data_IF_677763852411
#
_entry.id   IF_677763852411
#
_cell.length_a   1.000
_cell.length_b   1.000
_cell.length_c   1.000
_cell.angle_alpha   90.00
_cell.angle_beta   90.00
_cell.angle_gamma   90.00
#
_symmetry.space_group_name_H-M   'P 1'
#
loop_
_entity.id
_entity.type
_entity.pdbx_description
1 polymer ?
#
# COMPACT_ATOMS: atom_id res chain seq x y z
N UNK A 1 7.21 -33.65 20.06
CA UNK A 1 6.47 -34.68 18.74
C UNK A 1 5.58 -34.25 18.18
N UNK A 2 4.81 -33.17 17.70
CA UNK A 2 3.01 -33.72 17.30
C UNK A 2 2.68 -34.66 16.22
N UNK A 3 2.25 -35.67 17.07
CA UNK A 3 1.39 -36.50 16.04
C UNK A 3 0.87 -36.12 15.17
N UNK A 4 1.02 -36.40 13.61
CA UNK A 4 0.37 -36.35 12.68
C UNK A 4 -1.05 -37.52 12.32
N UNK A 5 -1.95 -37.22 12.39
CA UNK A 5 -3.05 -37.52 12.15
C UNK A 5 -3.08 -37.81 10.48
N UNK A 6 -3.66 -38.80 9.54
CA UNK A 6 -3.28 -39.45 8.17
C UNK A 6 -4.40 -40.23 8.40
N UNK A 7 -5.27 -39.75 7.34
CA UNK A 7 -6.89 -39.86 6.57
C UNK A 7 -6.74 -40.59 5.43
N UNK A 8 -7.07 -42.19 5.25
CA UNK A 8 -7.18 -42.49 4.08
C UNK A 8 -8.59 -42.63 3.07
N UNK A 9 -9.34 -41.45 2.44
CA UNK A 9 -10.46 -42.02 1.87
C UNK A 9 -10.52 -43.08 0.81
N UNK A 10 -11.54 -43.47 0.37
CA UNK A 10 -12.55 -44.57 -0.59
C UNK A 10 -11.60 -44.42 -1.64
N UNK A 11 -10.89 -43.20 -1.92
CA UNK A 11 -10.96 -43.09 -3.35
C UNK A 11 -9.62 -43.18 -3.31
N UNK A 12 -8.53 -43.26 -2.54
CA UNK A 12 -7.57 -43.61 -2.13
C UNK A 12 -6.60 -41.87 -2.05
N UNK A 13 -7.40 -40.81 -2.23
CA UNK A 13 -7.08 -39.87 -1.48
C UNK A 13 -6.33 -39.67 0.13
N UNK A 14 -5.10 -39.39 0.47
CA UNK A 14 -4.07 -38.96 1.88
C UNK A 14 -4.60 -37.62 1.93
N UNK A 15 -5.30 -37.17 3.35
CA UNK A 15 -5.46 -36.14 3.70
C UNK A 15 -4.35 -36.04 5.74
N UNK A 16 -3.71 -35.69 5.58
CA UNK A 16 -2.69 -35.27 6.55
C UNK A 16 -2.98 -33.63 7.38
N UNK A 17 -3.01 -34.04 8.36
CA UNK A 17 -3.27 -32.31 9.40
C UNK A 17 -2.87 -33.36 10.76
N UNK A 18 -2.44 -31.90 11.27
CA UNK A 18 -1.68 -32.44 12.98
C UNK A 18 -3.01 -31.88 13.88
N UNK A 19 -4.21 -31.18 12.85
CA UNK A 19 -5.15 -30.91 14.09
C UNK A 19 -6.65 -31.01 13.82
N UNK A 20 -6.49 -32.01 12.93
CA UNK A 20 -7.79 -32.24 12.75
C UNK A 20 -8.14 -33.66 13.05
N UNK A 21 -9.29 -33.53 14.04
CA UNK A 21 -9.98 -35.32 15.08
C UNK A 21 -10.42 -35.91 13.83
N UNK A 22 -11.52 -35.26 12.40
CA UNK A 22 -12.02 -35.59 11.63
C UNK A 22 -11.69 -35.42 10.50
N UNK A 23 -12.28 -36.03 9.67
CA UNK A 23 -11.98 -35.89 7.92
C UNK A 23 -13.09 -34.72 7.66
N UNK A 24 -12.48 -33.53 7.17
CA UNK A 24 -13.88 -32.65 7.05
C UNK A 24 -14.75 -32.66 6.21
N UNK A 25 -16.29 -33.04 6.30
CA UNK A 25 -17.08 -33.59 5.56
C UNK A 25 -17.42 -32.55 3.94
N UNK A 26 -17.13 -31.78 4.16
CA UNK A 26 -16.91 -30.99 2.89
C UNK A 26 -17.27 -32.28 1.85
N UNK A 27 -17.29 -32.68 1.23
CA UNK A 27 -17.65 -33.18 -0.21
C UNK A 27 -16.15 -33.04 -0.86
N UNK A 28 -15.49 -34.29 -1.20
CA UNK A 28 -14.08 -34.61 -1.73
C UNK A 28 -15.09 -34.35 -3.55
N UNK A 29 -15.84 -33.59 -3.74
CA UNK A 29 -16.78 -33.40 -4.59
C UNK A 29 -15.98 -32.44 -5.82
N UNK A 30 -14.71 -32.83 -6.88
CA UNK A 30 -14.61 -32.39 -7.72
C UNK A 30 -13.56 -31.63 -7.73
N UNK A 31 -12.39 -31.25 -8.48
CA UNK A 31 -11.71 -30.06 -8.82
C UNK A 31 -12.75 -29.14 -8.93
N UNK A 32 -13.02 -28.05 -7.78
CA UNK A 32 -13.74 -26.97 -8.87
C UNK A 32 -13.16 -26.58 -10.01
N UNK A 33 -14.20 -27.31 -11.40
CA UNK A 33 -13.73 -26.68 -12.54
C UNK A 33 -13.55 -25.41 -12.84
N UNK A 34 -12.11 -25.39 -13.13
CA UNK A 34 -11.43 -23.97 -12.69
C UNK A 34 -12.19 -22.64 -13.53
N UNK A 35 -12.54 -22.27 -12.33
CA UNK A 35 -13.79 -21.21 -12.40
C UNK A 35 -13.54 -20.49 -13.81
N UNK A 36 -14.21 -20.49 -14.38
CA UNK A 36 -14.72 -19.15 -15.79
C UNK A 36 -14.58 -18.04 -14.53
N UNK A 37 -13.71 -17.06 -15.10
CA UNK A 37 -13.01 -15.98 -14.71
C UNK A 37 -14.38 -14.70 -15.33
N UNK A 38 -15.12 -14.97 -14.94
CA UNK A 38 -16.33 -13.83 -15.46
C UNK A 38 -16.36 -12.96 -14.87
N UNK A 39 -15.58 -11.64 -15.49
CA UNK A 39 -15.11 -10.32 -15.20
C UNK A 39 -16.69 -9.37 -14.07
N UNK A 40 -17.65 -9.92 -14.78
CA UNK A 40 -19.03 -9.53 -14.07
C UNK A 40 -18.92 -10.20 -12.46
N UNK A 41 -18.18 -11.18 -12.32
CA UNK A 41 -18.28 -11.96 -10.98
C UNK A 41 -16.88 -11.32 -9.92
N UNK A 42 -16.15 -10.44 -10.59
CA UNK A 42 -15.05 -9.64 -9.33
C UNK A 42 -16.14 -8.85 -9.10
N UNK A 43 -16.21 -8.66 -7.74
CA UNK A 43 -16.81 -7.20 -7.05
C UNK A 43 -16.01 -6.62 -7.67
N UNK A 44 -17.01 -5.24 -7.96
CA UNK A 44 -16.50 -4.32 -8.13
C UNK A 44 -15.79 -3.56 -7.22
N UNK A 45 -14.51 -3.26 -7.30
CA UNK A 45 -13.24 -2.49 -6.17
C UNK A 45 -14.16 -1.48 -5.46
N UNK A 46 -14.38 -2.41 -4.17
CA UNK A 46 -15.63 -0.98 -3.27
C UNK A 46 -14.49 0.04 -3.09
N UNK A 47 -14.35 0.94 -4.20
CA UNK A 47 -13.57 2.29 -3.90
C UNK A 47 -13.75 2.99 -3.02
N UNK A 48 -15.12 3.09 -1.79
CA UNK A 48 -15.13 3.74 -0.95
C UNK A 48 -14.97 2.84 0.43
N UNK A 49 -14.56 3.07 1.56
CA UNK A 49 -14.77 2.98 2.64
C UNK A 49 -14.72 3.79 3.77
N UNK A 50 -15.84 3.67 4.23
CA UNK A 50 -15.59 4.75 5.71
C UNK A 50 -14.47 4.91 6.28
N UNK A 51 -13.91 4.08 6.93
CA UNK A 51 -12.50 4.47 7.44
C UNK A 51 -11.55 4.87 6.11
N UNK A 52 -11.96 5.14 5.02
CA UNK A 52 -10.60 5.17 3.94
C UNK A 52 -11.38 6.31 2.72
N UNK A 53 -12.20 7.09 3.35
CA UNK A 53 -13.28 8.04 2.21
C UNK A 53 -11.91 8.54 0.84
N UNK A 54 -10.91 8.96 1.30
CA UNK A 54 -9.76 9.61 0.09
C UNK A 54 -9.81 8.28 -0.56
N UNK A 55 -9.99 7.14 -0.55
CA UNK A 55 -9.71 5.80 -1.67
C UNK A 55 -10.55 6.03 -2.84
N UNK A 56 -11.62 6.66 -2.75
CA UNK A 56 -11.80 7.06 -4.19
C UNK A 56 -11.30 8.13 -5.14
N UNK A 57 -10.15 9.02 -4.43
CA UNK A 57 -9.23 9.71 -4.94
C UNK A 57 -8.07 9.64 -5.19
N UNK A 58 -8.06 8.05 -5.11
CA UNK A 58 -7.11 7.38 -6.13
C UNK A 58 -6.03 7.72 -7.22
N UNK A 59 -4.91 8.30 -7.92
CA UNK A 59 -4.72 8.53 -8.92
C UNK A 59 -4.70 6.53 -9.36
N UNK A 60 -4.85 6.25 -10.62
CA UNK A 60 -4.70 5.10 -11.12
C UNK A 60 -3.83 5.12 -11.87
N UNK A 61 -3.00 5.75 -12.23
CA UNK A 61 -2.15 6.25 -13.10
C UNK A 61 -1.42 7.24 -13.12
N UNK A 62 -0.89 7.97 -11.77
CA UNK A 62 0.05 9.00 -11.57
C UNK A 62 1.10 9.37 -12.57
N UNK A 63 0.53 10.32 -12.53
CA UNK A 63 1.81 11.54 -13.24
C UNK A 63 2.25 12.25 -12.76
N UNK A 64 3.85 12.52 -12.54
CA UNK A 64 4.59 13.31 -11.55
C UNK A 64 4.96 14.69 -12.33
N UNK A 65 4.50 15.55 -12.26
CA UNK A 65 4.56 16.61 -13.16
C UNK A 65 4.44 18.19 -12.23
N UNK A 66 5.03 19.06 -13.07
CA UNK A 66 4.78 20.22 -11.93
C UNK A 66 5.38 20.67 -11.30
N UNK A 67 5.27 21.92 -10.19
CA UNK A 67 6.04 22.18 -9.33
C UNK A 67 6.35 21.17 -8.34
N UNK A 68 5.20 21.03 -7.97
CA UNK A 68 5.09 19.91 -6.53
C UNK A 68 5.09 18.88 -6.78
N UNK A 69 5.02 18.20 -7.92
CA UNK A 69 5.09 16.33 -7.84
C UNK A 69 6.16 15.96 -8.81
N UNK A 70 6.65 17.19 -9.71
CA UNK A 70 8.33 16.64 -10.17
C UNK A 70 9.05 16.13 -9.13
N UNK A 71 9.30 16.25 -7.75
CA UNK A 71 10.05 15.63 -6.70
C UNK A 71 10.02 14.10 -6.58
N UNK A 72 8.69 13.90 -7.00
CA UNK A 72 8.41 12.19 -6.83
C UNK A 72 8.51 11.90 -7.81
N UNK A 73 9.09 12.32 -9.37
CA UNK A 73 9.83 11.69 -10.32
C UNK A 73 11.30 10.96 -10.63
N UNK A 74 11.37 9.63 -10.33
CA UNK A 74 12.30 9.15 -10.48
C UNK A 74 13.31 9.24 -11.82
N UNK A 75 13.38 10.21 -11.96
CA UNK A 75 14.13 10.60 -13.27
C UNK A 75 15.47 9.76 -13.45
N UNK A 76 16.17 10.22 -12.77
CA UNK A 76 17.80 9.92 -12.43
C UNK A 76 18.05 9.49 -10.87
N UNK A 77 18.03 8.05 -10.73
CA UNK A 77 18.39 7.46 -9.22
C UNK A 77 19.68 7.47 -9.11
N UNK A 78 20.85 8.24 -9.93
CA UNK A 78 22.17 7.80 -9.92
C UNK A 78 22.60 9.44 -8.93
N UNK A 79 21.46 10.55 -8.93
CA UNK A 79 21.64 12.03 -8.30
C UNK A 79 21.09 11.63 -6.83
N UNK A 80 20.56 10.46 -6.61
CA UNK A 80 19.70 10.16 -5.04
C UNK A 80 20.17 9.61 -4.40
N UNK A 81 20.80 8.10 -4.84
CA UNK A 81 21.34 7.09 -4.33
C UNK A 81 22.83 7.33 -4.19
N UNK A 82 23.78 7.13 -3.74
CA UNK A 82 25.38 6.98 -3.73
C UNK A 82 25.68 5.79 -2.30
N UNK A 83 27.19 5.72 -2.69
CA UNK A 83 27.33 4.76 -2.13
C UNK A 83 28.28 5.30 -0.69
N UNK A 84 28.40 5.35 0.19
CA UNK A 84 29.14 5.64 1.32
C UNK A 84 29.76 4.43 2.41
N UNK A 85 30.63 3.85 2.01
CA UNK A 85 31.55 3.09 2.75
C UNK A 85 31.27 1.33 2.74
N UNK A 86 31.14 1.50 1.65
CA UNK A 86 30.38 0.40 1.37
C UNK A 86 28.66 -0.71 1.39
N UNK A 87 28.58 0.49 2.33
CA UNK A 87 27.02 1.18 1.85
C UNK A 87 25.98 1.69 1.46
N UNK A 88 24.98 1.31 0.58
CA UNK A 88 23.94 2.19 -0.25
C UNK A 88 23.06 3.53 0.93
N UNK A 89 22.84 4.50 0.50
CA UNK A 89 21.94 5.00 1.10
C UNK A 89 21.60 6.60 -0.06
N UNK A 90 20.70 6.93 0.63
CA UNK A 90 19.40 7.90 -0.16
C UNK A 90 20.12 9.44 0.38
N UNK A 91 19.97 10.04 -0.66
CA UNK A 91 20.86 12.08 -0.60
C UNK A 91 19.70 12.46 0.80
N UNK A 92 20.71 13.23 1.84
CA UNK A 92 20.04 13.78 2.93
C UNK A 92 19.20 14.85 2.24
N UNK A 93 19.57 15.37 1.16
CA UNK A 93 18.75 16.84 0.61
C UNK A 93 17.73 16.25 0.22
N UNK A 94 17.46 15.28 -1.00
CA UNK A 94 17.06 14.29 -1.50
C UNK A 94 15.53 13.99 -0.01
N UNK A 95 15.92 13.31 0.64
CA UNK A 95 14.57 13.31 1.79
C UNK A 95 13.98 14.31 2.58
N UNK A 96 14.97 15.14 2.94
CA UNK A 96 14.63 16.26 3.51
C UNK A 96 13.24 17.25 2.75
N UNK A 97 13.60 17.67 1.12
CA UNK A 97 12.64 17.69 0.49
C UNK A 97 11.23 17.31 0.50
N UNK A 98 11.00 15.41 0.25
CA UNK A 98 10.12 14.84 0.50
C UNK A 98 9.54 15.13 1.62
N UNK A 99 9.99 14.92 2.72
CA UNK A 99 9.99 15.36 4.45
C UNK A 99 9.17 16.35 4.16
N UNK A 100 9.51 17.56 3.71
CA UNK A 100 8.91 19.35 3.41
C UNK A 100 7.69 18.77 2.70
N UNK A 101 7.70 18.22 1.53
CA UNK A 101 6.42 17.69 0.61
C UNK A 101 5.09 17.05 1.74
N UNK A 102 5.60 16.15 2.17
CA UNK A 102 4.51 15.29 3.27
C UNK A 102 4.03 16.01 4.50
N UNK A 103 4.82 16.86 5.01
CA UNK A 103 4.33 18.01 5.86
C UNK A 103 3.99 19.12 5.53
N UNK A 104 4.10 19.68 4.12
CA UNK A 104 2.96 20.54 3.55
C UNK A 104 1.59 20.01 3.23
N UNK A 105 1.77 18.75 2.75
CA UNK A 105 0.42 17.84 2.39
C UNK A 105 -0.26 17.86 3.34
N UNK A 106 0.37 17.37 4.44
CA UNK A 106 -0.11 16.74 5.41
C UNK A 106 -1.33 17.82 6.04
N UNK A 107 -0.76 19.01 6.50
CA UNK A 107 -0.88 20.18 7.29
C UNK A 107 -2.22 20.72 5.96
N UNK A 108 -1.84 20.78 4.83
CA UNK A 108 -2.87 21.52 3.41
C UNK A 108 -4.36 21.15 3.50
N UNK A 109 -4.11 19.25 4.01
CA UNK A 109 -5.51 18.36 3.78
C UNK A 109 -5.93 18.86 5.24
N UNK A 110 -4.79 18.78 6.70
CA UNK A 110 -5.72 18.92 8.08
C UNK A 110 -6.79 20.12 8.16
N UNK A 111 -6.11 21.39 7.38
CA UNK A 111 -6.71 22.36 7.23
C UNK A 111 -8.07 22.58 6.73
N UNK A 112 -7.83 21.92 5.46
CA UNK A 112 -9.05 22.02 4.72
C UNK A 112 -10.14 20.84 5.15
N UNK A 113 -10.18 20.26 5.89
CA UNK A 113 -10.90 19.23 6.39
C UNK A 113 -11.12 20.04 7.70
N UNK A 114 -10.77 20.52 8.51
CA UNK A 114 -10.77 21.23 9.81
C UNK A 114 -11.91 22.70 8.96
N UNK A 115 -11.93 22.82 8.48
CA UNK A 115 -12.62 24.06 7.74
C UNK A 115 -13.86 23.49 7.33
N UNK A 116 -13.83 22.22 6.59
CA UNK A 116 -14.91 21.94 6.02
C UNK A 116 -16.35 22.13 7.01
N UNK A 117 -17.16 22.45 6.26
CA UNK A 117 -18.94 22.11 6.85
C UNK A 117 -19.47 21.13 7.09
N UNK A 118 -18.67 19.89 6.35
CA UNK A 118 -19.18 18.78 6.47
C UNK A 118 -18.62 17.99 8.08
N UNK A 119 -19.67 17.31 8.63
CA UNK A 119 -19.19 16.39 9.57
C UNK A 119 -18.65 14.89 8.58
N UNK A 120 -17.74 14.74 8.69
CA UNK A 120 -16.72 14.03 7.84
C UNK A 120 -16.92 13.37 9.42
N UNK A 121 -16.94 11.72 9.40
CA UNK A 121 -17.34 10.61 10.54
C UNK A 121 -15.89 10.77 10.89
N UNK A 122 -15.71 11.42 12.18
CA UNK A 122 -14.35 11.85 12.58
C UNK A 122 -13.47 10.61 12.78
N UNK A 123 -13.74 9.29 12.80
CA UNK A 123 -12.95 8.38 12.85
C UNK A 123 -12.50 7.42 11.96
N UNK A 124 -12.37 8.37 10.78
CA UNK A 124 -11.23 7.67 9.37
C UNK A 124 -10.18 7.46 9.85
N UNK A 125 -9.16 6.95 8.70
CA UNK A 125 -7.99 6.18 9.17
C UNK A 125 -6.68 7.07 8.33
N UNK A 126 -6.40 7.96 8.68
CA UNK A 126 -4.88 8.43 7.96
C UNK A 126 -4.47 7.75 7.26
N UNK A 127 -3.89 7.92 6.14
CA UNK A 127 -2.43 7.11 5.32
C UNK A 127 -1.33 6.98 6.27
N UNK A 128 -0.74 5.84 6.27
CA UNK A 128 1.00 5.70 6.57
C UNK A 128 1.93 6.56 6.01
N UNK A 129 2.32 7.60 6.42
CA UNK A 129 2.88 8.72 6.21
C UNK A 129 4.05 7.85 5.28
N UNK A 130 4.77 8.84 4.26
CA UNK A 130 6.25 8.07 3.61
C UNK A 130 7.50 8.30 4.48
N UNK A 131 7.49 9.23 5.61
CA UNK A 131 8.72 9.36 6.38
C UNK A 131 8.93 7.88 7.53
N UNK A 132 8.09 7.58 8.07
CA UNK A 132 7.74 6.27 8.76
C UNK A 132 8.19 5.30 8.12
N UNK A 133 8.58 5.08 6.89
CA UNK A 133 9.09 4.31 5.95
C UNK A 133 10.63 3.61 5.86
N UNK A 134 11.17 4.59 6.84
CA UNK A 134 12.64 4.84 6.98
C UNK A 134 13.65 4.49 5.74
N UNK A 135 13.30 6.00 5.09
CA UNK A 135 14.32 6.51 3.62
C UNK A 135 15.87 6.76 4.38
N UNK A 136 15.71 6.90 6.01
CA UNK A 136 17.16 7.10 5.92
C UNK A 136 17.91 6.08 6.54
N UNK A 137 17.25 4.84 6.31
CA UNK A 137 18.32 3.88 6.86
C UNK A 137 19.60 3.60 5.65
N UNK A 138 20.18 2.61 6.43
CA UNK A 138 21.24 2.08 5.15
C UNK A 138 20.87 0.71 4.38
N UNK A 139 20.83 0.75 3.20
CA UNK A 139 20.83 -0.59 2.62
C UNK A 139 22.35 -0.98 1.85
N UNK A 140 22.17 -2.52 1.88
CA UNK A 140 23.08 -3.55 1.57
C UNK A 140 23.85 -3.45 0.13
N UNK A 141 22.44 -3.14 -0.89
CA UNK A 141 22.39 -3.06 -2.35
C UNK A 141 21.65 -1.68 -2.91
N UNK A 142 22.10 -1.39 -3.89
CA UNK A 142 21.65 -0.48 -4.78
C UNK A 142 19.94 -0.88 -4.81
N UNK A 143 20.02 -1.95 -5.40
CA UNK A 143 18.54 -2.42 -5.92
C UNK A 143 17.57 -2.62 -4.22
N UNK A 144 17.98 -2.50 -3.01
CA UNK A 144 17.20 -2.32 -1.95
C UNK A 144 17.13 -0.84 -1.66
N UNK A 145 18.19 0.14 -2.09
CA UNK A 145 17.62 1.82 -1.69
C UNK A 145 16.39 2.17 -2.99
N UNK A 146 16.52 1.81 -4.18
CA UNK A 146 15.83 2.04 -5.20
C UNK A 146 14.69 1.40 -4.46
N UNK A 147 14.51 0.09 -4.53
CA UNK A 147 13.09 -0.57 -3.96
C UNK A 147 12.80 0.78 -2.76
N UNK A 148 13.20 0.48 -1.84
CA UNK A 148 12.89 1.86 -1.01
C UNK A 148 12.23 2.65 -1.19
N UNK A 149 13.07 3.90 -2.28
CA UNK A 149 12.64 4.94 -3.19
C UNK A 149 11.52 4.80 -3.70
N UNK A 150 11.06 4.01 -4.22
CA UNK A 150 9.50 3.77 -5.48
C UNK A 150 8.48 3.17 -3.67
N UNK A 151 8.76 2.29 -3.10
CA UNK A 151 7.87 2.44 -1.67
C UNK A 151 7.44 3.22 -1.00
N UNK A 152 8.29 4.24 -0.69
CA UNK A 152 8.22 5.83 0.03
C UNK A 152 7.53 6.70 -1.04
N UNK A 153 8.10 6.75 -2.77
CA UNK A 153 7.22 7.48 -3.43
C UNK A 153 5.77 7.52 -3.42
N UNK A 154 5.03 6.12 -3.68
CA UNK A 154 3.86 5.40 -3.55
C UNK A 154 3.09 5.84 -2.62
N UNK A 155 3.98 6.08 -1.60
CA UNK A 155 3.07 6.27 -0.04
C UNK A 155 2.62 7.62 -0.10
N UNK A 156 3.02 8.35 -1.31
CA UNK A 156 2.60 9.72 -1.40
C UNK A 156 1.33 9.81 -1.78
N UNK A 157 0.72 8.42 -2.77
CA UNK A 157 -0.44 8.27 -4.01
C UNK A 157 -1.57 8.44 -2.62
N UNK A 158 -1.51 8.04 -1.66
CA UNK A 158 -2.54 8.18 -0.69
C UNK A 158 -3.24 9.54 -0.10
N UNK A 159 -1.65 9.92 0.24
CA UNK A 159 -1.50 11.53 0.83
C UNK A 159 -2.16 12.23 -0.32
N UNK A 160 -1.81 12.44 -1.15
CA UNK A 160 -2.73 12.91 -2.67
C UNK A 160 -4.02 12.92 -2.74
N UNK A 161 -4.31 11.59 -2.71
CA UNK A 161 -5.79 11.21 -2.76
C UNK A 161 -6.18 12.19 -1.39
N UNK A 162 -6.20 12.14 -0.08
CA UNK A 162 -6.43 12.46 0.94
C UNK A 162 -6.27 14.08 0.80
N UNK A 163 -5.36 15.06 -0.32
CA UNK A 163 -5.59 16.39 -0.41
C UNK A 163 -6.98 16.52 -1.05
N UNK A 164 -6.92 15.76 -2.13
CA UNK A 164 -7.84 15.85 -3.63
C UNK A 164 -9.32 16.05 -2.81
N UNK A 165 -9.54 15.31 -1.62
CA UNK A 165 -10.93 14.57 -1.05
C UNK A 165 -11.30 15.80 -0.01
N UNK A 166 -10.00 16.23 0.71
CA UNK A 166 -9.90 17.45 1.39
C UNK A 166 -10.66 18.70 1.00
N UNK A 167 -9.79 18.80 -0.84
CA UNK A 167 -10.37 19.97 -0.97
C UNK A 167 -11.74 20.06 -1.46
N UNK A 168 -12.22 18.68 -1.94
CA UNK A 168 -13.62 18.46 -2.59
C UNK A 168 -14.79 18.93 -1.39
N UNK A 169 -14.44 19.22 0.03
CA UNK A 169 -15.31 18.97 0.73
C UNK A 169 -15.49 20.71 0.73
N UNK A 170 -15.09 21.52 0.38
CA UNK A 170 -15.39 23.32 -0.02
C UNK A 170 -15.69 23.43 -1.31
N UNK A 171 -16.28 22.15 -1.99
CA UNK A 171 -16.54 22.82 -3.49
C UNK A 171 -18.09 22.42 -3.28
#
# INVERSE_FOLDING_TARGET
MTSRRTFVTQKGAVFVSPNARYLPSAALAERPSQPRWDYRTFQLPVWTSEAHPYLAFMLQTPRYVGPIFKRLALDDLSKVIYEDAGVWRIDRVFINSWRRLEIGMLYFARVLVYESKYLVSVDWEWPRLPSRLGLDNRFPTYNAAENKLYVVRDAFLPLIAVCSFAASLHD
#
